data_IF_556966742439
#
_entry.id   IF_556966742439
#
_cell.length_a   1.000
_cell.length_b   1.000
_cell.length_c   1.000
_cell.angle_alpha   90.00
_cell.angle_beta   90.00
_cell.angle_gamma   90.00
#
_symmetry.space_group_name_H-M   'P 1'
#
loop_
_entity.id
_entity.type
_entity.pdbx_description
1 polymer ?
#
# COMPACT_ATOMS: atom_id res chain seq x y z
N UNK A 1 -5.11 -2.70 7.31
CA UNK A 1 -4.28 -2.41 6.75
C UNK A 1 -5.08 -1.35 5.51
N UNK A 2 -5.77 -1.47 4.59
CA UNK A 2 -6.68 -0.37 4.08
C UNK A 2 -6.98 0.74 4.78
N UNK A 3 -7.98 0.58 5.97
CA UNK A 3 -7.94 1.46 7.31
C UNK A 3 -7.33 2.09 7.65
N UNK A 4 -5.76 1.49 7.70
CA UNK A 4 -4.39 2.29 8.49
C UNK A 4 -3.98 3.24 7.49
N UNK A 5 -4.36 2.97 6.00
CA UNK A 5 -3.95 4.01 5.07
C UNK A 5 -5.05 5.31 4.77
N UNK A 6 -6.09 4.77 5.14
CA UNK A 6 -7.48 6.22 5.24
C UNK A 6 -7.14 6.70 6.47
N UNK A 7 -6.69 6.29 7.34
CA UNK A 7 -6.32 7.08 8.68
C UNK A 7 -5.19 8.10 8.69
N UNK A 8 -4.48 7.79 7.71
CA UNK A 8 -3.73 8.84 6.92
C UNK A 8 -4.20 10.75 7.37
N UNK A 9 -3.28 11.29 7.67
CA UNK A 9 -3.45 13.01 7.86
C UNK A 9 -3.90 13.02 6.37
N UNK A 10 -5.01 14.28 6.26
CA UNK A 10 -5.41 14.39 4.77
C UNK A 10 -4.13 15.20 3.77
N UNK A 11 -2.90 15.61 4.71
CA UNK A 11 -2.08 16.26 3.56
C UNK A 11 -1.49 15.19 2.79
N UNK A 12 -1.18 13.74 3.63
CA UNK A 12 -0.46 12.42 3.29
C UNK A 12 -1.81 11.94 2.35
N UNK A 13 -2.82 11.78 2.71
CA UNK A 13 -3.80 11.52 1.84
C UNK A 13 -3.60 12.08 0.26
N UNK A 14 -3.83 13.63 0.05
CA UNK A 14 -3.42 14.91 -0.80
C UNK A 14 -2.41 13.92 -1.72
N UNK A 15 -1.29 12.97 -1.34
CA UNK A 15 -0.15 13.17 -1.63
C UNK A 15 -0.34 11.61 -2.40
N UNK A 16 -1.24 10.72 -2.46
CA UNK A 16 -1.76 9.52 -2.56
C UNK A 16 -2.97 8.87 -3.83
N UNK A 17 -2.55 8.64 -4.89
CA UNK A 17 -3.47 7.28 -4.85
C UNK A 17 -4.05 6.78 -4.51
N UNK A 18 -5.06 5.83 -3.59
CA UNK A 18 -5.45 4.91 -3.16
C UNK A 18 -6.29 4.14 -4.32
N UNK A 19 -5.06 2.89 -4.25
CA UNK A 19 -6.02 1.87 -5.04
C UNK A 19 -5.97 0.57 -4.30
N UNK A 20 -7.25 0.04 -3.80
CA UNK A 20 -7.98 -1.51 -2.61
C UNK A 20 -8.44 -2.41 -3.96
N UNK A 21 -7.67 -3.48 -3.41
CA UNK A 21 -7.67 -4.76 -4.29
C UNK A 21 -8.27 -5.77 -3.59
N UNK A 22 -9.23 -6.12 -3.74
CA UNK A 22 -10.08 -7.72 -2.83
C UNK A 22 -9.69 -8.90 -3.56
N UNK A 23 -9.04 -9.17 -2.89
CA UNK A 23 -8.31 -11.03 -3.44
C UNK A 23 -9.73 -11.72 -3.63
N UNK A 24 -10.84 -11.90 -4.56
CA UNK A 24 -11.60 -12.25 -4.51
C UNK A 24 -12.32 -12.80 -5.96
N UNK A 25 -11.31 -11.76 -6.89
CA UNK A 25 -11.46 -12.12 -8.24
C UNK A 25 -9.74 -12.37 -8.89
N UNK A 26 -9.90 -13.38 -9.80
CA UNK A 26 -8.64 -13.67 -10.69
C UNK A 26 -7.31 -12.73 -10.82
N UNK A 27 -8.25 -11.18 -11.86
CA UNK A 27 -7.54 -10.64 -11.83
C UNK A 27 -6.09 -9.93 -11.41
N UNK A 28 -6.88 -9.87 -9.58
CA UNK A 28 -6.14 -9.27 -8.20
C UNK A 28 -4.96 -10.20 -8.28
N UNK A 29 -5.24 -11.50 -8.52
CA UNK A 29 -4.22 -12.22 -8.10
C UNK A 29 -2.97 -12.02 -9.14
N UNK A 30 -3.55 -12.18 -10.52
CA UNK A 30 -2.60 -11.92 -11.88
C UNK A 30 -1.76 -10.62 -11.42
N UNK A 31 -2.43 -8.92 -10.55
CA UNK A 31 -1.96 -8.26 -10.17
C UNK A 31 -1.05 -8.56 -9.14
N UNK A 32 -1.38 -8.94 -7.93
CA UNK A 32 -0.30 -9.40 -6.85
C UNK A 32 0.28 -10.22 -7.64
N UNK A 33 0.88 -11.14 -7.97
CA UNK A 33 2.03 -12.04 -9.05
C UNK A 33 2.63 -11.10 -9.81
N UNK A 34 2.35 -9.61 -10.06
CA UNK A 34 3.33 -9.02 -10.90
C UNK A 34 3.86 -8.10 -10.12
N UNK A 35 3.09 -7.99 -8.60
CA UNK A 35 3.63 -6.85 -7.99
C UNK A 35 4.84 -7.51 -7.15
N UNK A 36 5.09 -9.11 -7.33
CA UNK A 36 6.12 -9.77 -6.56
C UNK A 36 4.99 -9.74 -5.37
N UNK A 37 4.21 -9.61 -4.58
CA UNK A 37 3.73 -9.85 -3.35
C UNK A 37 3.07 -11.40 -2.45
N UNK A 38 3.74 -11.37 -1.74
CA UNK A 38 3.86 -13.18 -1.18
C UNK A 38 2.64 -13.46 -0.25
N UNK A 39 2.17 -12.10 0.19
CA UNK A 39 1.14 -12.62 1.84
C UNK A 39 0.06 -11.52 1.09
N UNK A 40 -0.63 -11.74 1.81
CA UNK A 40 -1.90 -10.78 2.09
C UNK A 40 -2.40 -10.52 3.79
N UNK A 41 -2.68 -9.46 4.01
CA UNK A 41 -3.22 -8.17 3.74
C UNK A 41 -1.47 -7.83 3.15
N UNK A 42 -1.12 -6.82 2.03
CA UNK A 42 -0.12 -6.05 1.72
C UNK A 42 -0.22 -4.97 1.17
N UNK A 43 1.02 -3.63 1.28
CA UNK A 43 0.71 -2.42 0.61
C UNK A 43 2.25 -2.18 -0.22
N UNK A 44 1.52 -1.84 -1.33
CA UNK A 44 2.67 -1.67 -2.57
C UNK A 44 2.40 0.01 -2.87
N UNK A 45 3.65 0.55 -3.07
CA UNK A 45 3.70 2.28 -3.41
C UNK A 45 4.67 2.50 -4.80
N UNK A 46 4.04 3.30 -5.49
CA UNK A 46 4.50 3.01 -7.09
C UNK A 46 5.26 1.86 -7.61
N UNK A 47 4.10 0.78 -7.40
CA UNK A 47 4.58 -0.87 -7.76
C UNK A 47 5.69 -1.00 -7.12
N UNK A 48 6.44 -0.75 -6.29
CA UNK A 48 7.22 -1.40 -5.30
C UNK A 48 6.46 -2.13 -4.35
N UNK A 49 6.67 -3.37 -3.29
CA UNK A 49 6.64 -3.77 -2.56
C UNK A 49 6.91 -3.36 -0.96
N UNK A 50 6.05 -2.81 -0.27
CA UNK A 50 6.59 -1.92 1.18
C UNK A 50 6.64 -2.63 1.97
N UNK A 51 5.05 -3.28 2.01
CA UNK A 51 4.83 -3.88 3.48
C UNK A 51 3.92 -4.96 3.40
N UNK A 52 4.48 -5.92 3.80
CA UNK A 52 4.09 -7.42 3.54
C UNK A 52 3.40 -8.42 4.96
N UNK A 53 2.10 -8.53 4.68
CA UNK A 53 1.89 -9.69 6.42
C UNK A 53 1.78 -8.80 7.60
N UNK A 54 2.18 -7.57 7.92
CA UNK A 54 1.57 -6.83 9.28
C UNK A 54 1.46 -5.64 8.43
N UNK A 55 0.43 -5.16 9.47
CA UNK A 55 -0.49 -3.57 9.49
C UNK A 55 0.78 -2.68 10.09
N UNK A 56 1.26 -1.75 9.21
CA UNK A 56 2.72 -0.63 9.66
C UNK A 56 1.84 0.14 10.13
N UNK A 57 3.07 0.82 11.62
CA UNK A 57 2.64 2.27 12.29
C UNK A 57 2.34 2.94 10.91
N UNK A 58 1.29 4.07 11.86
CA UNK A 58 1.42 5.44 11.08
C UNK A 58 2.30 6.16 10.35
N UNK A 59 3.33 6.35 11.59
CA UNK A 59 4.77 7.19 11.50
C UNK A 59 5.51 6.27 9.90
N UNK A 60 5.29 5.15 10.48
CA UNK A 60 6.56 3.86 9.21
C UNK A 60 5.71 4.52 7.75
N UNK A 61 3.85 4.26 8.04
CA UNK A 61 3.96 4.30 6.27
C UNK A 61 3.71 5.69 5.85
N UNK A 62 3.65 6.73 6.69
CA UNK A 62 3.95 8.00 6.25
C UNK A 62 5.22 8.85 5.78
N UNK A 63 6.50 7.76 6.53
CA UNK A 63 7.36 7.98 5.85
C UNK A 63 8.09 7.19 5.08
N UNK A 64 7.45 6.13 4.37
CA UNK A 64 7.72 5.40 2.82
C UNK A 64 6.67 6.21 2.11
N UNK A 65 5.84 6.66 2.25
CA UNK A 65 5.13 7.81 1.37
C UNK A 65 6.05 8.71 0.95
N UNK A 66 6.29 9.88 1.69
CA UNK A 66 7.09 10.48 1.52
C UNK A 66 8.41 10.51 1.07
N UNK A 67 9.08 9.54 1.50
CA UNK A 67 10.96 8.67 0.71
C UNK A 67 10.22 8.66 -0.76
N UNK A 68 9.06 8.16 -1.17
CA UNK A 68 9.04 7.47 -2.35
C UNK A 68 7.89 8.79 -3.19
N UNK A 69 7.84 9.86 -2.83
CA UNK A 69 7.35 11.28 -3.23
C UNK A 69 8.62 12.31 -3.66
N UNK A 70 9.73 12.49 -2.80
CA UNK A 70 11.00 13.00 -3.09
C UNK A 70 11.82 12.18 -3.85
N UNK A 71 12.16 12.39 -4.61
CA UNK A 71 12.98 12.25 -5.88
C UNK A 71 14.07 12.07 -5.07
#
# INVERSE_FOLDING_TARGET
MVESVKALPKEIQAMIELQVWNIERIDVINRKMSLRAKSIPSIAINQEMIFESTIPPQEDLISAIQKKYSP
#
